data_IF_332476478267
#
_entry.id   IF_332476478267
#
_cell.length_a   1.000
_cell.length_b   1.000
_cell.length_c   1.000
_cell.angle_alpha   90.00
_cell.angle_beta   90.00
_cell.angle_gamma   90.00
#
_symmetry.space_group_name_H-M   'P 1'
#
loop_
_entity.id
_entity.type
_entity.pdbx_description
1 polymer ?
#
# COMPACT_ATOMS: atom_id res chain seq x y z
N UNK A 1 3.17 11.32 -13.05
CA UNK A 1 3.08 11.73 -11.63
C UNK A 1 1.46 11.89 -11.30
N UNK A 2 1.29 11.31 -10.18
CA UNK A 2 -0.45 11.85 -10.12
C UNK A 2 -0.29 12.49 -9.03
N UNK A 3 0.43 12.50 -8.22
CA UNK A 3 -0.04 13.71 -7.01
C UNK A 3 1.95 13.85 -6.14
N UNK A 4 2.19 14.69 -6.04
CA UNK A 4 3.48 15.20 -4.96
C UNK A 4 2.98 15.15 -3.77
N UNK A 5 3.87 14.33 -2.98
CA UNK A 5 3.28 13.99 -1.66
C UNK A 5 4.72 15.20 -0.54
N UNK A 6 3.94 15.78 -0.06
CA UNK A 6 4.14 16.80 0.68
C UNK A 6 4.63 16.20 2.44
N UNK A 7 5.85 16.63 2.59
CA UNK A 7 6.43 16.12 3.71
C UNK A 7 5.85 16.94 5.28
N UNK A 8 5.92 16.73 5.97
CA UNK A 8 5.74 17.45 7.50
C UNK A 8 6.87 18.89 7.32
N UNK A 9 6.37 19.79 7.64
CA UNK A 9 7.41 20.98 7.71
C UNK A 9 7.28 21.66 6.29
N UNK A 10 7.04 21.03 5.36
CA UNK A 10 7.08 22.23 4.05
C UNK A 10 6.30 22.85 3.56
N UNK A 11 5.10 22.24 4.28
CA UNK A 11 3.81 23.60 3.64
C UNK A 11 4.05 24.39 5.15
N UNK A 12 4.28 25.98 4.80
CA UNK A 12 3.57 26.95 5.99
C UNK A 12 2.65 27.87 4.96
N UNK A 13 1.32 28.10 5.77
CA UNK A 13 0.21 29.13 5.21
C UNK A 13 0.18 29.07 3.67
N UNK A 14 -0.12 27.82 3.52
CA UNK A 14 -0.26 27.40 1.51
C UNK A 14 1.14 27.50 0.98
N UNK A 15 2.01 27.89 1.27
CA UNK A 15 3.27 27.75 0.44
C UNK A 15 3.83 26.73 0.75
N UNK A 16 4.17 25.66 -0.47
CA UNK A 16 5.55 24.64 0.03
C UNK A 16 6.27 24.72 -0.88
N UNK A 17 7.85 24.10 0.13
CA UNK A 17 9.26 24.96 -0.37
C UNK A 17 9.84 23.29 -1.28
N UNK A 18 10.62 23.52 -1.61
CA UNK A 18 10.80 21.82 -2.40
C UNK A 18 11.98 22.54 -3.02
N UNK A 19 12.86 21.45 -2.64
CA UNK A 19 14.39 21.39 -2.99
C UNK A 19 15.00 20.23 -2.74
N UNK A 20 16.32 20.20 -3.01
CA UNK A 20 17.14 18.85 -3.13
C UNK A 20 16.84 18.11 -4.19
N UNK A 21 16.60 16.42 -3.72
CA UNK A 21 16.16 15.50 -5.00
C UNK A 21 15.09 15.38 -5.23
N UNK A 22 13.79 16.37 -4.59
CA UNK A 22 12.53 16.80 -5.03
C UNK A 22 12.38 17.84 -5.84
N UNK A 23 13.09 18.54 -5.90
CA UNK A 23 13.69 19.65 -7.06
C UNK A 23 14.21 19.38 -8.29
N UNK A 24 15.37 18.50 -8.20
CA UNK A 24 15.72 17.66 -9.48
C UNK A 24 14.42 17.00 -10.25
N UNK A 25 13.71 16.34 -9.20
CA UNK A 25 12.79 15.62 -10.10
C UNK A 25 11.48 16.01 -10.86
N UNK A 26 11.07 17.45 -9.72
CA UNK A 26 10.10 18.18 -10.85
C UNK A 26 10.81 18.52 -12.00
N UNK A 27 11.84 19.59 -11.58
CA UNK A 27 12.61 20.82 -12.70
C UNK A 27 12.90 19.28 -13.60
N UNK A 28 13.77 18.40 -14.06
CA UNK A 28 14.53 17.38 -14.81
C UNK A 28 13.73 16.57 -15.18
N UNK A 29 12.86 15.84 -14.47
CA UNK A 29 11.87 14.33 -14.93
C UNK A 29 10.71 14.94 -15.48
N UNK A 30 10.25 15.99 -14.41
CA UNK A 30 8.17 16.67 -14.67
C UNK A 30 8.27 17.63 -15.80
N UNK A 31 9.55 18.43 -15.56
CA UNK A 31 9.78 19.76 -16.10
C UNK A 31 9.27 20.79 -16.09
N UNK A 32 8.43 20.99 -14.72
CA UNK A 32 7.95 21.56 -14.45
C UNK A 32 7.78 22.93 -14.94
N UNK A 33 7.29 24.17 -14.92
CA UNK A 33 7.47 25.46 -15.01
C UNK A 33 6.58 26.73 -14.15
N UNK A 34 6.68 27.52 -13.73
CA UNK A 34 5.99 28.02 -13.64
C UNK A 34 4.80 28.71 -13.96
N UNK A 35 3.70 28.73 -13.43
CA UNK A 35 2.17 28.48 -13.75
C UNK A 35 1.87 26.82 -14.11
N UNK A 36 2.34 26.35 -13.78
CA UNK A 36 1.93 24.85 -13.87
C UNK A 36 0.91 24.42 -12.26
N UNK A 37 0.65 23.78 -12.70
CA UNK A 37 -0.97 22.95 -11.76
C UNK A 37 -0.12 21.43 -11.87
N UNK A 38 0.24 21.28 -10.15
CA UNK A 38 0.21 19.81 -9.79
C UNK A 38 -0.40 19.53 -8.80
N UNK A 39 -0.96 18.24 -8.84
CA UNK A 39 -1.65 17.44 -7.49
C UNK A 39 -0.55 17.58 -6.61
N UNK A 40 -1.10 17.93 -5.32
CA UNK A 40 -0.35 17.91 -3.96
C UNK A 40 -0.68 17.01 -2.84
N UNK A 41 -0.37 16.06 -2.13
CA UNK A 41 -0.91 15.50 -1.06
C UNK A 41 -0.18 15.66 0.03
N UNK A 42 -1.02 16.68 1.35
CA UNK A 42 -0.77 17.62 2.30
C UNK A 42 -0.07 16.29 3.47
N UNK A 43 0.46 16.86 4.61
CA UNK A 43 0.76 15.33 5.59
C UNK A 43 -0.38 14.90 6.08
N UNK A 44 -1.46 15.51 6.27
CA UNK A 44 -3.21 15.41 7.06
C UNK A 44 -3.19 14.47 5.84
N UNK A 45 -3.19 13.90 4.86
CA UNK A 45 -3.80 12.91 3.81
C UNK A 45 -4.71 13.59 2.72
N UNK A 46 -4.70 15.36 2.60
CA UNK A 46 -5.58 15.53 1.66
C UNK A 46 -5.00 16.06 0.49
N UNK A 47 -5.81 15.72 -0.63
CA UNK A 47 -5.56 15.74 -1.95
C UNK A 47 -5.79 17.35 -2.45
N UNK A 48 -5.23 18.18 -2.39
CA UNK A 48 -4.95 19.54 -2.97
C UNK A 48 -4.27 20.16 -4.67
N UNK A 49 -4.63 21.24 -5.15
CA UNK A 49 -4.13 21.41 -6.47
C UNK A 49 -3.32 22.47 -5.65
N UNK A 50 -1.70 22.70 -6.40
CA UNK A 50 -1.16 23.88 -6.27
C UNK A 50 -0.63 24.50 -7.58
N UNK A 51 -0.52 25.26 -7.46
CA UNK A 51 0.22 26.62 -8.95
C UNK A 51 1.45 26.19 -8.58
N UNK A 52 2.67 26.14 -9.57
CA UNK A 52 4.05 26.37 -9.11
C UNK A 52 4.32 27.85 -9.26
N UNK A 53 4.20 28.55 -8.21
CA UNK A 53 4.48 29.75 -7.95
C UNK A 53 5.45 30.39 -8.09
N UNK A 54 6.64 30.24 -7.99
CA UNK A 54 7.93 30.62 -8.34
C UNK A 54 8.87 28.83 -8.43
N UNK A 55 10.13 29.82 -9.32
CA UNK A 55 11.22 28.74 -9.47
C UNK A 55 12.40 29.30 -9.41
N UNK A 56 13.18 29.14 -8.29
CA UNK A 56 14.78 29.87 -8.87
C UNK A 56 15.26 28.88 -9.05
N UNK A 57 16.38 29.17 -9.84
CA UNK A 57 17.25 27.83 -10.41
C UNK A 57 18.18 28.38 -9.61
N UNK A 58 19.19 29.38 -8.70
CA UNK A 58 19.97 29.89 -8.39
C UNK A 58 20.14 28.70 -7.34
N UNK A 59 18.65 29.07 -5.74
CA UNK A 59 18.71 28.41 -5.01
C UNK A 59 18.16 26.77 -5.15
N UNK A 60 18.17 26.32 -6.33
CA UNK A 60 17.95 25.08 -7.03
C UNK A 60 16.26 25.09 -6.10
N UNK A 61 15.61 25.59 -6.07
CA UNK A 61 14.02 25.51 -5.37
C UNK A 61 12.88 25.90 -6.11
N UNK A 62 11.77 25.25 -6.02
CA UNK A 62 10.44 26.06 -6.06
C UNK A 62 9.37 26.00 -4.84
N UNK A 63 8.72 27.34 -5.55
CA UNK A 63 7.86 27.27 -4.34
C UNK A 63 6.12 26.85 -5.30
N UNK A 64 5.68 26.24 -4.44
CA UNK A 64 4.33 26.14 -5.05
C UNK A 64 3.18 26.94 -3.75
N UNK A 65 2.21 27.02 -4.63
CA UNK A 65 1.01 27.85 -3.72
C UNK A 65 -0.35 27.20 -4.07
N UNK A 66 -0.49 26.31 -2.71
CA UNK A 66 -1.66 25.47 -2.54
C UNK A 66 -3.15 26.39 -2.82
N UNK A 67 -3.54 25.91 -4.26
CA UNK A 67 -5.07 26.68 -4.48
C UNK A 67 -6.02 26.61 -3.09
N UNK A 68 -7.22 27.73 -2.70
CA UNK A 68 -7.81 27.48 -2.66
C UNK A 68 -9.14 26.47 -3.13
N UNK A 69 -9.68 26.02 -2.25
CA UNK A 69 -11.06 24.85 -2.16
C UNK A 69 -11.43 25.63 -3.23
N UNK A 70 -11.64 25.78 -4.54
CA UNK A 70 -12.77 26.06 -5.42
C UNK A 70 -13.94 25.34 -5.55
N UNK A 71 -13.66 23.73 -5.15
CA UNK A 71 -14.56 23.05 -5.86
C UNK A 71 -15.05 22.34 -7.34
N UNK A 72 -14.09 22.96 -8.02
CA UNK A 72 -13.94 22.79 -9.57
C UNK A 72 -12.28 21.80 -9.58
N UNK A 73 -12.60 20.82 -9.77
CA UNK A 73 -11.28 19.69 -10.32
C UNK A 73 -11.27 20.49 -11.69
N UNK A 74 -10.28 21.19 -12.48
CA UNK A 74 -9.85 21.57 -13.72
C UNK A 74 -9.13 20.26 -13.97
N UNK A 75 -9.01 19.83 -15.22
CA UNK A 75 -8.54 18.48 -15.70
C UNK A 75 -7.86 19.24 -16.75
N UNK A 76 -7.40 20.07 -17.11
CA UNK A 76 -6.94 20.16 -18.63
C UNK A 76 -5.73 19.29 -19.09
N UNK A 77 -6.81 18.58 -19.88
CA UNK A 77 -5.84 18.06 -20.81
C UNK A 77 -5.30 16.57 -21.50
N UNK A 78 -6.56 15.51 -21.33
CA UNK A 78 -5.90 14.40 -22.09
C UNK A 78 -7.74 13.79 -21.92
N UNK A 79 -8.16 13.57 -23.24
CA UNK A 79 -9.86 13.50 -23.89
C UNK A 79 -9.67 11.69 -24.08
N UNK A 80 -9.52 11.13 -22.46
CA UNK A 80 -10.14 9.56 -22.40
C UNK A 80 -11.18 10.04 -21.41
N UNK A 81 -12.05 8.69 -21.68
CA UNK A 81 -13.24 8.92 -21.29
C UNK A 81 -13.28 9.36 -19.55
N UNK A 82 -14.79 9.69 -19.35
CA UNK A 82 -14.53 9.92 -18.29
C UNK A 82 -14.72 8.80 -16.82
N UNK A 83 -13.87 8.93 -16.43
CA UNK A 83 -13.29 8.09 -14.85
C UNK A 83 -13.28 9.24 -14.01
N UNK A 84 -14.30 9.22 -13.56
CA UNK A 84 -14.43 10.05 -12.18
C UNK A 84 -13.57 9.26 -11.37
N UNK A 85 -12.22 9.97 -10.97
CA UNK A 85 -11.14 9.65 -10.51
C UNK A 85 -11.45 10.80 -9.44
N UNK A 86 -12.35 10.79 -8.64
CA UNK A 86 -12.13 11.88 -7.01
C UNK A 86 -11.57 10.55 -6.49
N UNK A 87 -10.66 11.11 -5.97
CA UNK A 87 -9.43 10.84 -4.95
C UNK A 87 -9.97 10.80 -3.70
N UNK A 88 -11.04 10.08 -3.49
CA UNK A 88 -11.90 10.24 -1.99
C UNK A 88 -10.97 9.10 -1.32
N UNK A 89 -10.30 9.39 -0.40
CA UNK A 89 -9.72 8.12 1.03
C UNK A 89 -11.50 8.14 1.58
N UNK A 90 -12.24 7.33 0.86
CA UNK A 90 -13.45 6.85 1.34
C UNK A 90 -13.73 6.00 0.26
N UNK A 91 -14.12 5.11 0.21
CA UNK A 91 -14.55 4.00 -0.13
C UNK A 91 -15.64 4.16 -1.02
N UNK A 92 -16.55 4.22 -2.35
CA UNK A 92 -17.52 4.17 -2.68
C UNK A 92 -18.13 3.74 -1.97
N UNK A 93 -19.44 5.51 -1.86
CA UNK A 93 -20.29 5.04 -0.86
C UNK A 93 -20.25 5.60 0.79
N UNK A 94 -19.28 5.85 0.74
CA UNK A 94 -18.87 6.81 2.54
C UNK A 94 -18.83 5.64 3.04
N UNK A 95 -18.31 4.12 2.42
CA UNK A 95 -17.87 2.92 3.82
C UNK A 95 -16.28 3.34 3.87
N UNK A 96 -16.04 3.04 5.09
CA UNK A 96 -14.48 3.30 5.67
C UNK A 96 -14.02 2.72 4.80
N UNK A 97 -13.07 2.47 4.21
CA UNK A 97 -11.95 2.27 3.47
C UNK A 97 -11.43 0.67 4.12
N UNK A 98 -11.78 -0.32 3.43
CA UNK A 98 -11.22 -1.89 3.79
C UNK A 98 -9.41 -1.42 4.31
N UNK A 99 -8.64 -1.78 5.38
CA UNK A 99 -7.46 -1.63 5.36
C UNK A 99 -6.97 -2.91 5.20
N UNK A 100 -5.97 -2.81 4.42
CA UNK A 100 -5.60 -4.07 3.87
C UNK A 100 -3.53 -4.39 4.18
N UNK A 101 -3.93 -5.38 4.83
CA UNK A 101 -2.46 -6.15 5.32
C UNK A 101 -1.68 -7.09 4.37
N UNK A 102 -0.32 -7.28 4.48
CA UNK A 102 0.35 -8.13 3.41
C UNK A 102 1.27 -8.74 4.87
N UNK A 103 1.43 -9.25 5.14
CA UNK A 103 2.33 -10.79 5.63
C UNK A 103 3.46 -11.84 4.73
N UNK A 104 4.27 -10.52 4.56
CA UNK A 104 5.35 -11.06 3.55
C UNK A 104 6.32 -12.15 4.33
N UNK A 105 6.39 -13.41 3.86
CA UNK A 105 7.56 -14.18 4.46
C UNK A 105 8.78 -13.60 3.60
N UNK A 106 10.16 -13.16 4.01
CA UNK A 106 11.00 -12.39 3.89
C UNK A 106 11.70 -13.72 2.57
N UNK A 107 11.28 -12.51 1.59
CA UNK A 107 12.09 -12.98 0.10
C UNK A 107 13.33 -12.50 0.19
N UNK A 108 14.27 -12.66 -0.96
CA UNK A 108 15.48 -12.11 -1.50
C UNK A 108 14.99 -10.78 -1.49
N UNK A 109 16.44 -9.59 -1.50
CA UNK A 109 15.76 -8.62 -0.95
C UNK A 109 15.38 -7.83 -2.24
N UNK A 110 15.99 -8.02 -3.37
CA UNK A 110 15.35 -7.39 -4.78
C UNK A 110 13.68 -7.41 -5.09
N UNK A 111 13.46 -8.96 -4.47
CA UNK A 111 12.02 -9.45 -4.78
C UNK A 111 11.12 -8.66 -3.70
N UNK A 112 11.57 -8.78 -2.68
CA UNK A 112 11.04 -7.72 -1.67
C UNK A 112 10.86 -6.14 -2.02
N UNK A 113 11.60 -5.52 -2.22
CA UNK A 113 11.39 -3.96 -2.95
C UNK A 113 10.46 -3.73 -3.95
N UNK A 114 10.56 -5.35 -4.59
CA UNK A 114 9.06 -5.13 -5.98
C UNK A 114 7.89 -5.24 -5.11
N UNK A 115 7.70 -6.31 -4.30
CA UNK A 115 6.63 -6.48 -3.84
C UNK A 115 6.15 -5.12 -2.84
N UNK A 116 7.28 -4.37 -2.32
CA UNK A 116 6.90 -2.96 -1.08
C UNK A 116 6.23 -2.21 -2.61
N UNK A 117 7.02 -2.01 -3.76
CA UNK A 117 6.41 -1.33 -4.67
C UNK A 117 5.06 -1.27 -5.47
N UNK A 118 4.41 -2.68 -5.29
CA UNK A 118 3.17 -3.16 -5.85
C UNK A 118 2.09 -3.35 -4.78
N UNK A 119 2.34 -3.30 -3.72
CA UNK A 119 1.68 -3.56 -2.29
C UNK A 119 1.66 -2.16 -2.32
N UNK A 120 2.21 -1.13 -2.23
CA UNK A 120 2.01 0.31 -1.86
C UNK A 120 0.94 0.60 -3.17
N UNK A 121 1.47 0.62 -4.88
CA UNK A 121 0.45 0.75 -5.51
C UNK A 121 -1.23 0.29 -5.59
N UNK A 122 -1.25 -0.68 -5.04
CA UNK A 122 -2.49 -1.51 -4.39
C UNK A 122 -3.28 -1.12 -3.14
N UNK A 123 -2.82 0.03 -2.34
CA UNK A 123 -3.00 0.45 -1.50
C UNK A 123 -3.10 -0.29 0.00
N UNK A 124 -1.98 -1.51 0.11
CA UNK A 124 -2.03 -1.95 1.18
C UNK A 124 -1.05 -1.14 2.11
N UNK A 125 -1.97 -0.93 3.54
CA UNK A 125 -1.68 0.15 4.68
C UNK A 125 -0.18 -0.61 5.43
N UNK A 126 -0.54 -1.61 5.70
CA UNK A 126 0.88 -2.32 6.52
C UNK A 126 1.19 -3.75 6.23
N UNK A 127 2.80 -3.46 5.64
CA UNK A 127 3.70 -4.98 5.01
C UNK A 127 4.46 -5.02 5.85
N UNK A 128 4.45 -6.31 7.31
CA UNK A 128 4.64 -7.38 7.76
C UNK A 128 5.52 -8.49 7.09
N UNK A 129 6.91 -7.87 7.48
CA UNK A 129 8.06 -8.68 6.79
C UNK A 129 8.31 -9.99 8.00
N UNK A 130 7.77 -11.36 7.86
CA UNK A 130 7.99 -12.51 8.34
C UNK A 130 8.91 -13.35 8.41
N UNK A 131 9.36 -13.53 9.33
CA UNK A 131 10.84 -14.32 9.46
C UNK A 131 10.06 -15.76 9.17
N UNK A 132 10.20 -16.62 8.30
CA UNK A 132 9.59 -17.52 8.57
C UNK A 132 10.62 -18.84 8.01
N UNK A 133 10.56 -20.32 7.70
CA UNK A 133 11.13 -21.88 7.67
C UNK A 133 12.10 -21.38 6.53
N UNK A 134 11.76 -20.67 5.77
CA UNK A 134 12.69 -20.64 4.47
C UNK A 134 12.93 -19.18 3.88
N UNK A 135 12.80 -18.43 5.08
CA UNK A 135 13.60 -16.94 4.61
C UNK A 135 15.02 -17.31 4.88
N UNK A 136 15.65 -16.69 4.20
CA UNK A 136 17.02 -16.42 4.40
C UNK A 136 17.34 -15.31 5.32
N UNK A 137 18.41 -15.72 6.16
CA UNK A 137 18.68 -15.02 6.87
C UNK A 137 19.62 -13.78 6.79
N UNK A 138 20.41 -13.82 5.83
CA UNK A 138 20.73 -12.69 5.20
C UNK A 138 20.24 -11.92 4.45
N UNK A 139 18.75 -11.88 4.13
CA UNK A 139 17.35 -11.46 3.49
C UNK A 139 16.81 -10.42 4.46
N UNK A 140 16.60 -11.68 6.01
CA UNK A 140 16.25 -10.52 7.45
C UNK A 140 17.12 -9.30 7.55
N UNK A 141 18.41 -9.69 8.02
CA UNK A 141 19.76 -8.97 8.37
C UNK A 141 19.62 -7.71 7.37
N UNK A 142 19.59 -7.98 6.23
CA UNK A 142 19.57 -6.57 5.01
C UNK A 142 18.01 -5.74 4.97
N UNK A 143 17.37 -5.96 6.19
CA UNK A 143 16.01 -5.09 6.21
C UNK A 143 15.95 -4.19 6.89
N UNK A 144 17.21 -4.22 7.51
CA UNK A 144 17.64 -3.18 9.18
C UNK A 144 18.59 -1.87 8.48
N UNK A 145 18.43 -0.73 9.02
CA UNK A 145 19.06 0.24 8.90
C UNK A 145 18.91 0.83 7.69
N UNK A 146 20.35 0.92 6.74
CA UNK A 146 20.39 2.18 5.66
C UNK A 146 18.96 1.43 4.58
N UNK A 147 18.91 0.18 4.47
CA UNK A 147 17.39 -0.48 3.69
C UNK A 147 16.05 -0.03 4.28
N UNK A 148 15.66 0.79 5.13
CA UNK A 148 14.60 1.27 5.79
C UNK A 148 14.46 2.45 5.03
N UNK A 149 15.27 3.52 4.35
CA UNK A 149 15.33 4.45 3.75
C UNK A 149 15.09 4.40 2.41
N UNK A 150 15.49 3.38 2.05
CA UNK A 150 15.63 3.32 0.21
C UNK A 150 14.01 2.48 0.52
N UNK A 151 13.30 1.42 1.19
CA UNK A 151 12.03 1.12 1.21
C UNK A 151 11.48 2.40 1.27
N UNK A 152 11.39 3.37 2.41
CA UNK A 152 10.74 4.53 2.15
C UNK A 152 10.52 5.37 1.39
N UNK A 153 11.93 5.64 0.33
CA UNK A 153 11.44 6.05 -0.64
C UNK A 153 11.09 5.67 -1.99
N UNK A 154 11.07 3.93 -1.76
CA UNK A 154 10.22 3.04 -3.04
C UNK A 154 8.67 3.42 -2.79
N UNK A 155 8.66 3.52 -1.14
CA UNK A 155 6.83 3.42 -1.07
C UNK A 155 6.54 4.95 -1.26
N UNK A 156 7.00 6.12 -1.03
CA UNK A 156 7.01 7.51 -1.73
C UNK A 156 6.87 7.43 -3.06
N UNK A 157 7.96 7.24 -3.79
CA UNK A 157 7.62 7.12 -4.94
C UNK A 157 6.28 6.49 -5.43
N UNK A 158 6.08 5.53 -5.07
CA UNK A 158 5.04 4.42 -5.65
C UNK A 158 4.02 4.67 -5.51
N UNK A 159 3.42 5.62 -4.49
CA UNK A 159 2.34 6.07 -4.17
C UNK A 159 1.97 7.94 -5.11
N UNK A 160 3.31 8.43 -5.10
CA UNK A 160 3.32 9.56 -6.33
C UNK A 160 2.80 9.37 -7.46
N UNK A 161 3.32 7.89 -7.90
CA UNK A 161 2.77 7.35 -9.94
C UNK A 161 1.84 6.90 -9.56
N UNK A 162 1.23 5.87 -8.42
CA UNK A 162 -0.35 5.38 -8.26
C UNK A 162 -1.13 6.57 -8.34
N UNK A 163 -0.98 7.27 -7.33
CA UNK A 163 -1.75 8.09 -6.83
C UNK A 163 -2.34 7.63 -5.21
N UNK A 164 -2.10 6.09 -4.54
CA UNK A 164 -2.42 5.93 -3.62
C UNK A 164 -2.56 6.86 -2.48
N UNK A 165 -3.79 6.67 -1.67
CA UNK A 165 -4.37 7.93 -0.58
C UNK A 165 -3.33 7.07 0.74
N UNK A 166 -3.35 5.93 0.18
CA UNK A 166 -2.82 5.34 1.80
C UNK A 166 -1.23 5.30 2.08
N UNK A 167 -1.48 5.47 3.25
CA UNK A 167 0.32 5.79 4.00
C UNK A 167 0.89 4.47 4.56
N UNK A 168 1.18 3.97 3.32
CA UNK A 168 2.09 2.32 3.32
C UNK A 168 3.03 2.30 4.49
N UNK A 169 3.07 1.28 5.11
CA UNK A 169 4.04 1.39 6.52
C UNK A 169 4.80 -0.07 6.05
N UNK A 170 5.40 -0.35 6.39
CA UNK A 170 7.01 -1.78 6.42
C UNK A 170 7.10 -1.78 7.77
N UNK A 171 6.89 -2.96 8.25
CA UNK A 171 7.09 -2.92 9.79
C UNK A 171 8.75 -3.81 9.59
N UNK A 172 9.44 -3.40 10.98
CA UNK A 172 10.29 -3.90 10.79
C UNK A 172 10.49 -5.83 10.65
N UNK A 173 11.31 -6.42 10.36
CA UNK A 173 11.07 -7.99 10.65
C UNK A 173 10.87 -8.72 11.96
N UNK A 174 9.75 -9.63 12.07
CA UNK A 174 9.38 -10.28 13.34
C UNK A 174 8.98 -11.77 12.58
N UNK A 175 8.99 -12.19 14.15
CA UNK A 175 8.86 -13.94 14.06
C UNK A 175 7.63 -14.04 13.49
N UNK A 176 6.36 -15.22 13.69
CA UNK A 176 5.59 -15.59 13.08
C UNK A 176 4.33 -15.46 14.11
N UNK A 177 4.94 -15.76 15.06
CA UNK A 177 4.47 -15.40 16.47
C UNK A 177 4.12 -13.89 16.86
N UNK A 178 5.79 -13.19 17.34
CA UNK A 178 4.85 -11.93 16.78
C UNK A 178 4.15 -11.11 15.93
N UNK A 179 4.43 -11.28 14.51
CA UNK A 179 3.77 -11.17 13.62
C UNK A 179 1.92 -11.01 13.61
N UNK A 180 1.51 -12.46 13.93
CA UNK A 180 0.38 -13.46 14.66
C UNK A 180 -0.36 -12.55 15.88
N UNK A 181 0.53 -12.38 16.75
CA UNK A 181 0.07 -11.69 17.81
C UNK A 181 -0.36 -10.08 17.25
N UNK A 182 0.28 -9.50 16.56
CA UNK A 182 -0.01 -7.85 16.37
C UNK A 182 -1.44 -7.68 15.43
N UNK A 183 -1.46 -8.85 14.78
CA UNK A 183 -2.38 -9.19 13.74
C UNK A 183 -3.51 -9.17 15.25
N UNK A 184 -3.93 -10.27 16.02
CA UNK A 184 -5.12 -10.58 16.91
C UNK A 184 -5.12 -9.14 17.37
N UNK A 185 -4.01 -8.62 18.04
CA UNK A 185 -4.37 -6.83 18.50
C UNK A 185 -5.12 -5.89 17.86
N UNK A 186 -4.49 -6.08 16.35
CA UNK A 186 -4.96 -5.29 15.72
C UNK A 186 -6.49 -5.48 15.11
N UNK A 187 -7.08 -7.30 15.16
CA UNK A 187 -8.50 -7.47 14.75
C UNK A 187 -9.30 -7.01 15.32
N UNK A 188 -8.47 -6.88 17.04
CA UNK A 188 -9.57 -6.76 18.38
C UNK A 188 -10.04 -5.10 18.64
N UNK A 189 -9.02 -4.49 17.95
CA UNK A 189 -9.00 -3.07 17.71
C UNK A 189 -10.31 -2.33 17.89
N UNK A 190 -11.09 -2.09 19.00
CA UNK A 190 -12.38 -1.66 19.67
C UNK A 190 -13.15 -0.85 18.93
N UNK A 191 -12.11 0.47 18.03
CA UNK A 191 -12.65 1.46 17.60
C UNK A 191 -13.16 1.10 15.87
N UNK A 192 -12.78 -0.29 15.55
CA UNK A 192 -12.94 -0.68 14.71
C UNK A 192 -14.55 -1.82 14.44
N UNK A 193 -15.89 -1.40 14.71
CA UNK A 193 -17.13 -2.19 15.33
C UNK A 193 -17.13 -3.02 13.69
N UNK A 194 -16.07 -3.58 12.92
CA UNK A 194 -16.08 -4.49 11.59
C UNK A 194 -15.28 -5.73 11.63
N UNK A 195 -15.56 -6.60 10.95
CA UNK A 195 -14.91 -7.80 10.58
C UNK A 195 -13.48 -7.74 10.36
N UNK A 196 -12.79 -8.73 10.55
CA UNK A 196 -11.52 -8.93 9.96
C UNK A 196 -11.25 -10.29 9.30
N UNK A 197 -10.62 -10.51 8.17
CA UNK A 197 -10.52 -11.38 7.62
C UNK A 197 -8.86 -11.51 7.18
N UNK A 198 -8.49 -13.01 7.32
CA UNK A 198 -7.17 -13.00 7.33
C UNK A 198 -7.34 -14.65 5.88
N UNK A 199 -6.02 -14.25 4.89
CA UNK A 199 -5.95 -15.50 3.98
C UNK A 199 -4.34 -15.79 3.88
N UNK A 200 -4.52 -16.98 4.00
CA UNK A 200 -3.20 -17.29 3.47
C UNK A 200 -2.92 -18.16 2.06
N UNK A 201 -1.84 -17.64 1.23
CA UNK A 201 -1.69 -18.22 -0.07
C UNK A 201 -0.99 -19.65 0.28
N UNK A 202 -1.69 -20.77 -0.42
CA UNK A 202 -1.43 -22.07 -0.33
C UNK A 202 -1.01 -23.01 -1.75
N UNK A 203 0.49 -23.07 -2.31
CA UNK A 203 0.29 -23.61 -3.74
C UNK A 203 -0.22 -25.01 -3.98
N UNK A 204 -0.80 -25.68 -2.57
CA UNK A 204 -1.32 -27.20 -2.16
C UNK A 204 -2.54 -27.16 -2.20
N UNK A 205 -3.51 -28.30 -3.31
CA UNK A 205 -4.37 -28.33 -3.55
C UNK A 205 -5.58 -28.94 -2.68
N UNK A 206 -5.14 -28.88 -1.28
CA UNK A 206 -5.59 -29.60 0.09
C UNK A 206 -6.23 -28.70 0.65
N UNK A 207 -6.13 -27.39 0.05
CA UNK A 207 -6.42 -26.17 0.81
C UNK A 207 -8.19 -26.37 0.68
N UNK A 208 -9.40 -26.50 1.97
CA UNK A 208 -10.16 -26.32 2.15
C UNK A 208 -11.32 -24.98 2.15
N UNK A 209 -10.26 -23.64 2.16
CA UNK A 209 -10.59 -22.29 1.98
C UNK A 209 -10.51 -22.06 0.81
N UNK A 210 -12.54 -21.66 0.58
CA UNK A 210 -12.78 -20.66 -0.83
C UNK A 210 -13.27 -18.85 -0.07
N UNK A 211 -12.09 -18.61 -0.98
CA UNK A 211 -12.03 -17.16 -0.86
C UNK A 211 -13.85 -16.25 -1.21
N UNK A 212 -14.51 -16.39 -2.05
CA UNK A 212 -15.81 -16.00 -2.14
C UNK A 212 -16.33 -16.61 -0.83
N UNK A 213 -16.44 -17.60 -0.32
CA UNK A 213 -17.71 -17.76 0.56
C UNK A 213 -17.35 -17.47 1.81
N UNK A 214 -15.67 -17.21 2.25
CA UNK A 214 -15.00 -16.51 3.49
C UNK A 214 -15.46 -15.10 3.53
N UNK A 215 -15.27 -13.84 2.67
CA UNK A 215 -15.98 -12.57 1.99
C UNK A 215 -17.08 -12.44 2.11
N UNK A 216 -17.82 -13.72 1.77
CA UNK A 216 -19.42 -13.53 1.87
C UNK A 216 -20.13 -13.75 3.53
N UNK A 217 -19.30 -15.06 4.10
CA UNK A 217 -19.53 -14.72 5.17
C UNK A 217 -19.09 -14.02 6.29
N UNK A 218 -18.48 -13.13 5.73
CA UNK A 218 -17.74 -11.85 6.90
C UNK A 218 -18.77 -10.98 6.64
N UNK A 219 -19.59 -10.69 5.42
CA UNK A 219 -20.39 -9.72 5.12
C UNK A 219 -20.04 -8.72 4.05
N UNK A 220 -18.70 -8.70 3.39
CA UNK A 220 -18.29 -8.22 2.32
C UNK A 220 -18.03 -6.80 2.80
N UNK A 221 -17.64 -6.16 1.73
CA UNK A 221 -17.14 -4.48 1.89
C UNK A 221 -18.17 -3.87 3.14
N UNK A 222 -19.11 -4.33 3.17
CA UNK A 222 -20.31 -3.66 4.38
C UNK A 222 -19.87 -3.75 5.47
N UNK A 223 -18.89 -4.77 5.76
CA UNK A 223 -18.59 -5.17 7.06
C UNK A 223 -17.29 -5.57 7.53
N UNK A 224 -16.49 -6.01 6.24
CA UNK A 224 -14.84 -6.14 6.45
C UNK A 224 -14.23 -4.67 6.12
N UNK A 225 -13.66 -4.53 7.72
CA UNK A 225 -12.82 -3.16 8.07
C UNK A 225 -11.56 -3.87 7.94
N UNK A 226 -10.65 -4.70 8.10
CA UNK A 226 -9.15 -5.21 7.50
C UNK A 226 -9.20 -6.69 6.77
N UNK A 227 -8.32 -6.36 6.36
CA UNK A 227 -8.09 -7.95 5.50
C UNK A 227 -6.52 -7.72 5.37
N UNK A 228 -6.20 -9.29 5.98
CA UNK A 228 -4.99 -9.54 5.75
C UNK A 228 -4.56 -11.10 4.93
N UNK A 229 -3.39 -10.57 3.91
CA UNK A 229 -3.07 -11.53 2.80
C UNK A 229 -1.45 -12.30 3.66
N UNK A 230 -1.63 -13.24 3.60
CA UNK A 230 -0.18 -14.12 4.34
C UNK A 230 0.90 -14.60 2.63
N UNK A 231 1.92 -14.30 2.60
CA UNK A 231 2.48 -14.59 1.07
C UNK A 231 3.95 -15.58 1.62
N UNK A 232 3.81 -16.36 1.07
CA UNK A 232 5.59 -17.35 1.20
C UNK A 232 6.62 -16.58 0.49
N UNK A 233 7.78 -17.06 1.20
CA UNK A 233 9.18 -16.32 0.30
C UNK A 233 8.77 -17.61 -1.33
N UNK A 234 9.94 -17.31 -1.35
CA UNK A 234 10.71 -18.80 -2.58
C UNK A 234 10.58 -20.18 -2.27
N UNK A 235 10.57 -20.34 -1.06
CA UNK A 235 10.00 -21.24 -0.44
C UNK A 235 8.67 -22.20 -0.23
N UNK A 236 8.00 -21.14 -0.54
CA UNK A 236 6.59 -20.70 0.19
C UNK A 236 6.38 -20.48 1.99
N UNK A 237 5.08 -21.07 2.19
CA UNK A 237 4.98 -21.31 3.38
C UNK A 237 4.67 -22.65 3.96
N UNK A 238 5.63 -23.32 4.89
CA UNK A 238 5.61 -24.50 5.22
C UNK A 238 4.45 -25.00 6.12
N UNK A 239 4.25 -26.16 6.20
CA UNK A 239 2.88 -26.81 6.76
C UNK A 239 2.37 -26.49 8.24
N UNK A 240 3.88 -26.10 8.89
CA UNK A 240 3.27 -25.87 10.18
C UNK A 240 2.63 -24.26 10.68
N UNK A 241 4.02 -24.01 9.89
CA UNK A 241 3.33 -22.37 9.71
C UNK A 241 1.79 -21.75 9.46
N UNK A 242 1.27 -22.71 8.46
CA UNK A 242 0.29 -22.49 7.34
C UNK A 242 -0.86 -23.04 8.70
N UNK A 243 -0.55 -24.09 9.41
CA UNK A 243 -1.39 -24.64 10.40
C UNK A 243 -1.25 -23.35 12.08
N UNK A 244 -0.17 -22.83 11.96
CA UNK A 244 -0.40 -21.80 13.20
C UNK A 244 -0.79 -20.41 12.22
N UNK A 245 -0.93 -20.25 11.13
CA UNK A 245 -1.89 -19.23 10.74
C UNK A 245 -3.19 -19.66 10.84
N UNK A 246 -3.93 -20.48 10.45
CA UNK A 246 -4.70 -20.87 10.70
C UNK A 246 -5.72 -21.22 12.19
N UNK A 247 -4.42 -21.92 13.39
CA UNK A 247 -5.13 -22.08 14.63
C UNK A 247 -4.98 -21.08 15.57
N UNK A 248 -3.84 -19.89 15.08
CA UNK A 248 -3.72 -18.48 15.88
C UNK A 248 -3.73 -17.19 15.48
N UNK A 249 -3.53 -17.20 14.18
CA UNK A 249 -4.15 -16.01 13.52
C UNK A 249 -5.72 -15.96 12.83
N UNK A 250 -6.29 -17.13 12.81
CA UNK A 250 -7.76 -17.53 11.94
C UNK A 250 -7.58 -17.23 10.28
N UNK A 251 -6.60 -17.36 9.96
CA UNK A 251 -5.98 -17.06 8.10
C UNK A 251 -6.74 -18.56 7.74
N UNK A 252 -7.31 -18.06 6.58
CA UNK A 252 -7.84 -19.24 5.71
C UNK A 252 -7.16 -19.45 4.75
N UNK A 253 -6.38 -20.66 4.53
CA UNK A 253 -5.95 -21.29 3.60
C UNK A 253 -6.36 -21.14 2.20
N UNK A 254 -5.73 -20.51 0.96
CA UNK A 254 -6.21 -20.58 -0.01
C UNK A 254 -5.61 -21.01 -1.55
N UNK A 255 -6.07 -21.49 -1.95
CA UNK A 255 -5.28 -22.17 -3.34
C UNK A 255 -6.00 -21.43 -4.65
N UNK A 256 -5.15 -20.78 -5.46
CA UNK A 256 -5.63 -20.35 -7.00
C UNK A 256 -5.23 -21.53 -7.93
N UNK A 257 -6.30 -21.32 -8.45
CA UNK A 257 -6.37 -22.65 -9.67
C UNK A 257 -5.69 -22.28 -10.60
N UNK A 258 -4.45 -22.16 -10.69
CA UNK A 258 -3.09 -21.10 -11.14
C UNK A 258 -1.70 -21.71 -11.56
N UNK A 259 -1.16 -21.75 -12.38
CA UNK A 259 0.65 -22.32 -12.18
C UNK A 259 1.36 -22.22 -10.56
N UNK A 260 2.17 -22.23 -10.10
CA UNK A 260 3.04 -22.03 -9.13
C UNK A 260 3.62 -20.90 -9.62
N UNK A 261 2.90 -19.51 -8.54
CA UNK A 261 3.26 -17.82 -8.60
C UNK A 261 4.83 -18.18 -8.32
N UNK A 262 5.69 -16.84 -9.06
CA UNK A 262 6.78 -16.51 -7.84
C UNK A 262 6.14 -15.80 -6.77
N UNK A 263 7.28 -15.74 -5.81
CA UNK A 263 6.19 -14.57 -4.52
C UNK A 263 6.03 -13.21 -4.89
N UNK A 264 6.94 -12.54 -5.40
CA UNK A 264 6.35 -11.49 -5.80
C UNK A 264 5.44 -11.29 -6.86
N UNK A 265 4.82 -12.45 -7.15
CA UNK A 265 3.57 -12.44 -8.63
C UNK A 265 2.47 -13.06 -7.44
N UNK A 266 2.60 -13.92 -6.73
CA UNK A 266 1.63 -14.84 -5.29
C UNK A 266 1.24 -13.44 -4.84
N UNK A 267 2.13 -12.17 -4.36
CA UNK A 267 1.91 -11.39 -3.47
C UNK A 267 0.72 -10.40 -4.10
N UNK A 268 1.05 -9.67 -5.63
CA UNK A 268 0.79 -9.00 -6.25
C UNK A 268 -1.25 -9.96 -6.26
N UNK A 269 -0.82 -10.75 -6.91
CA UNK A 269 -2.36 -11.83 -7.37
C UNK A 269 -2.89 -11.93 -6.29
N UNK A 270 -2.34 -12.23 -4.95
CA UNK A 270 -3.48 -12.29 -3.76
C UNK A 270 -3.85 -11.14 -3.65
N UNK A 271 -3.24 -9.92 -3.61
CA UNK A 271 -3.51 -8.40 -2.94
C UNK A 271 -5.33 -8.33 -3.84
N UNK A 272 -4.59 -8.72 -5.11
CA UNK A 272 -5.92 -8.20 -6.55
C UNK A 272 -6.68 -9.31 -6.03
N UNK A 273 -6.90 -10.18 -5.62
CA UNK A 273 -7.93 -11.54 -5.81
C UNK A 273 -9.11 -10.72 -4.65
N UNK A 274 -8.31 -10.49 -3.51
CA UNK A 274 -8.89 -10.41 -2.06
C UNK A 274 -9.07 -9.19 -2.49
N UNK A 275 -8.92 -7.99 -2.66
CA UNK A 275 -9.42 -6.70 -2.94
C UNK A 275 -10.66 -7.38 -4.00
N UNK A 276 -10.44 -7.79 -4.94
CA UNK A 276 -11.74 -7.48 -6.30
C UNK A 276 -12.89 -8.41 -5.37
N UNK A 277 -12.51 -9.37 -4.88
CA UNK A 277 -13.95 -9.95 -4.15
C UNK A 277 -14.27 -9.47 -2.77
N UNK A 278 -13.54 -8.73 -2.06
CA UNK A 278 -14.23 -7.86 -0.77
C UNK A 278 -15.30 -6.31 -2.19
N UNK A 279 -14.44 -6.04 -2.81
CA UNK A 279 -14.95 -5.18 -3.33
C UNK A 279 -16.52 -5.36 -3.98
N UNK A 280 -16.49 -6.53 -4.64
CA UNK A 280 -17.81 -7.21 -5.62
C UNK A 280 -18.85 -7.65 -4.51
N UNK A 281 -18.44 -8.41 -3.73
CA UNK A 281 -19.58 -8.60 -1.93
C UNK A 281 -20.59 -7.42 -1.68
N UNK A 282 -21.69 -7.67 -1.84
CA UNK A 282 -22.42 -6.74 -1.61
C UNK A 282 -23.33 -7.21 -0.46
#
# INVERSE_FOLDING_TARGET
>A
MRQFIVEKGQEINGLIKIDGKDYRYLRQVLRVKAGDMISVRLPGGELKNATVAAIDESARRITLQVCADTGRTITRGVQAGEIDVAGQAGGVNGAAAVEYWLFQFVPRPQKFELIVRQATECGVAVIVPVAGEYSEKSSLASLQGAKKERLERIIKEARQQSGSPVDTRVLEPMSLEAAIDLWNEARHDTDCSGASVGFVLSERDDCSGNLRSTVQKSGGLEKIKKAAIAVGSEGGVSPDEVKFLEEKGLFVPIHFAVNILRCETAALYGIAAVQNEINSTK
#
